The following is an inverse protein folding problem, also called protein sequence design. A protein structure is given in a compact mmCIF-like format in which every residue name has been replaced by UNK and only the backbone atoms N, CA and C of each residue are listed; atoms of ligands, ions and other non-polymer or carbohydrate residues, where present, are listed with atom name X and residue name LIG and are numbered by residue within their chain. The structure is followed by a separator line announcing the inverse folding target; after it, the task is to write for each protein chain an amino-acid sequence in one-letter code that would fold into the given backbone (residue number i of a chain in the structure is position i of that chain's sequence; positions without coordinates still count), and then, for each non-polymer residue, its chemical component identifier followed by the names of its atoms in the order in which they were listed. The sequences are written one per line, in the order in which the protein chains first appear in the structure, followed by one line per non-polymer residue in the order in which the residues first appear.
data_IF_100029420672
#
_entry.id   IF_100029420672
#
_cell.length_a   1.000
_cell.length_b   1.000
_cell.length_c   1.000
_cell.angle_alpha   90.00
_cell.angle_beta   90.00
_cell.angle_gamma   90.00
#
_symmetry.space_group_name_H-M   'P 1'
#
loop_
_entity.id
_entity.type
_entity.pdbx_description
1 polymer ?
#
# COMPACT_ATOMS: atom_id res chain seq x y z
N UNK A 1 -6.89 12.83 -1.91
CA UNK A 1 -6.22 11.45 -1.48
C UNK A 1 -6.24 10.95 -0.19
N UNK A 2 -7.08 10.08 0.01
CA UNK A 2 -7.71 9.65 1.29
C UNK A 2 -6.67 8.78 2.25
N UNK A 3 -6.15 8.78 3.13
CA UNK A 3 -4.95 8.60 4.36
C UNK A 3 -6.01 7.80 4.99
N UNK A 4 -5.04 6.77 5.38
CA UNK A 4 -4.69 5.61 5.83
C UNK A 4 -4.16 5.42 6.71
N UNK A 5 -4.28 5.21 8.08
CA UNK A 5 -3.46 4.72 9.17
C UNK A 5 -3.58 3.56 9.81
N UNK A 6 -2.23 2.91 10.02
CA UNK A 6 -2.30 1.20 10.55
C UNK A 6 -1.84 1.26 12.32
N UNK A 7 -2.32 0.97 12.77
CA UNK A 7 -2.40 0.96 14.31
C UNK A 7 -1.87 -0.59 14.90
N UNK A 8 -0.82 -0.98 14.84
CA UNK A 8 -0.43 -2.12 15.20
C UNK A 8 -0.07 -2.08 16.76
N UNK A 9 -1.04 -2.54 17.69
CA UNK A 9 -0.54 -3.20 18.82
C UNK A 9 0.33 -3.90 19.67
N UNK A 10 1.52 -3.63 20.17
CA UNK A 10 2.30 -4.84 20.64
C UNK A 10 2.15 -4.95 22.27
N UNK A 11 2.20 -5.46 22.27
CA UNK A 11 2.48 -5.61 24.35
C UNK A 11 4.35 -4.98 24.88
N UNK A 12 3.86 -3.86 25.58
CA UNK A 12 4.96 -2.67 25.90
C UNK A 12 6.25 -3.68 26.52
N UNK A 13 5.83 -4.66 27.11
CA UNK A 13 7.68 -5.18 27.27
C UNK A 13 8.32 -5.99 26.07
N UNK A 14 7.43 -6.24 25.03
CA UNK A 14 8.04 -6.64 23.50
C UNK A 14 8.42 -5.04 23.06
N UNK A 15 7.40 -4.40 22.76
CA UNK A 15 7.88 -2.98 22.18
C UNK A 15 9.35 -2.16 22.76
N UNK A 16 9.25 -2.38 24.30
CA UNK A 16 10.26 -2.03 24.88
C UNK A 16 11.76 -2.69 24.97
N UNK A 17 11.72 -4.18 24.59
CA UNK A 17 12.52 -4.94 24.45
C UNK A 17 13.17 -4.69 22.89
N UNK A 18 12.49 -4.79 21.78
CA UNK A 18 12.74 -4.29 20.58
C UNK A 18 13.11 -3.40 19.99
N UNK A 19 12.81 -1.84 20.91
CA UNK A 19 13.06 -0.31 20.74
C UNK A 19 15.17 -0.39 21.50
N UNK A 20 15.04 -1.06 22.38
CA UNK A 20 16.84 -1.32 23.28
C UNK A 20 17.48 -1.91 22.69
N UNK A 21 16.96 -3.60 22.22
CA UNK A 21 17.86 -4.72 21.75
C UNK A 21 17.98 -4.03 19.86
N UNK A 22 16.84 -4.26 19.56
CA UNK A 22 16.65 -4.22 17.20
C UNK A 22 16.10 -3.57 17.26
N UNK A 23 16.26 -1.80 17.40
CA UNK A 23 15.20 -1.34 16.93
C UNK A 23 15.19 -0.68 15.83
N UNK A 24 16.10 -1.54 14.63
CA UNK A 24 16.14 -1.71 13.12
C UNK A 24 14.93 -2.61 12.64
N UNK A 25 14.50 -4.10 13.70
CA UNK A 25 13.45 -4.75 13.69
C UNK A 25 12.22 -3.30 13.96
N UNK A 26 11.84 -2.56 14.60
CA UNK A 26 10.66 -2.06 14.77
C UNK A 26 10.40 -0.68 13.18
N UNK A 27 11.77 -0.21 12.81
CA UNK A 27 11.70 0.21 11.52
C UNK A 27 11.28 -0.54 10.47
N UNK A 28 12.16 -1.63 10.36
CA UNK A 28 11.72 -2.88 9.07
C UNK A 28 10.44 -3.25 9.57
N UNK A 29 9.64 -3.29 10.36
CA UNK A 29 8.26 -3.82 10.62
C UNK A 29 7.45 -2.85 10.39
N UNK A 30 7.98 -1.12 10.49
CA UNK A 30 6.98 -0.57 9.81
C UNK A 30 6.32 -0.26 8.41
N UNK A 31 7.90 -0.45 7.88
CA UNK A 31 8.29 -0.70 6.01
C UNK A 31 7.15 -1.77 5.62
N UNK A 32 7.42 -2.91 6.23
CA UNK A 32 6.83 -4.18 5.93
C UNK A 32 5.43 -4.24 6.14
N UNK A 33 5.28 -3.26 7.15
CA UNK A 33 3.35 -2.75 7.14
C UNK A 33 2.82 -2.52 5.94
N UNK A 34 3.55 -1.12 5.56
CA UNK A 34 2.89 -0.22 4.28
C UNK A 34 2.74 -0.68 3.74
N UNK A 35 3.89 -1.55 2.81
CA UNK A 35 4.13 -2.47 1.54
C UNK A 35 3.35 -3.65 1.58
N UNK A 36 3.23 -3.88 2.68
CA UNK A 36 1.82 -4.91 2.15
C UNK A 36 0.13 -4.87 2.42
N UNK A 37 0.30 -3.69 3.15
CA UNK A 37 -1.33 -2.88 2.75
C UNK A 37 -1.08 -2.26 1.58
N UNK A 38 -0.59 -1.29 1.03
CA UNK A 38 -0.36 -0.96 -0.41
C UNK A 38 -0.26 -1.96 -1.48
N UNK A 39 0.52 -3.26 -1.33
CA UNK A 39 0.06 -4.17 -2.11
C UNK A 39 -1.60 -4.96 -2.58
N UNK A 40 -2.02 -4.98 -1.35
CA UNK A 40 -3.28 -5.63 -1.66
C UNK A 40 -4.21 -4.59 -1.56
N UNK A 41 -3.72 -2.75 -1.40
CA UNK A 41 -4.51 -1.86 -2.01
C UNK A 41 -4.28 -2.21 -3.91
N UNK A 42 -3.10 -1.99 -3.99
CA UNK A 42 -3.36 -2.32 -5.75
C UNK A 42 -3.91 -3.23 -6.32
N UNK A 43 -3.97 -3.88 -5.96
CA UNK A 43 -4.12 -5.53 -6.65
C UNK A 43 -6.48 -5.15 -6.36
N UNK A 44 -6.74 -4.58 -5.41
CA UNK A 44 -7.87 -4.34 -5.91
C UNK A 44 -7.99 -3.26 -6.60
N UNK A 45 -7.83 -2.15 -6.59
CA UNK A 45 -7.66 -1.28 -7.55
C UNK A 45 -7.24 -1.62 -8.82
N UNK A 46 -6.25 -2.29 -9.60
CA UNK A 46 -6.33 -2.99 -10.62
C UNK A 46 -7.65 -4.00 -10.40
N UNK A 47 -8.30 -4.51 -10.18
CA UNK A 47 -9.05 -5.64 -10.23
C UNK A 47 -10.49 -5.23 -10.48
N UNK A 48 -10.99 -3.59 -9.64
CA UNK A 48 -11.98 -3.36 -9.64
C UNK A 48 -12.00 -2.44 -11.69
N UNK A 49 -10.62 -1.89 -11.54
CA UNK A 49 -10.22 -1.25 -12.96
C UNK A 49 -10.60 -2.39 -13.92
N UNK A 50 -10.11 -3.55 -13.87
CA UNK A 50 -10.52 -4.70 -14.86
C UNK A 50 -11.85 -4.88 -15.15
N UNK A 51 -12.96 -5.30 -14.05
CA UNK A 51 -14.13 -5.70 -14.13
C UNK A 51 -15.36 -4.06 -14.28
N UNK A 52 -14.65 -3.15 -13.75
CA UNK A 52 -15.50 -2.04 -14.79
C UNK A 52 -15.48 -1.55 -16.58
N UNK A 53 -14.54 -2.65 -16.88
CA UNK A 53 -14.44 -2.75 -18.43
C UNK A 53 -14.29 -1.39 -18.80
N UNK A 54 -14.55 -0.25 -17.89
CA UNK A 54 -14.42 1.31 -18.65
C UNK A 54 -12.49 1.67 -18.95
N UNK A 55 -12.12 0.84 -18.89
CA UNK A 55 -9.86 1.67 -18.55
C UNK A 55 -9.57 0.45 -19.73
N UNK A 56 -9.06 0.85 -21.14
CA UNK A 56 -9.03 -0.24 -21.79
C UNK A 56 -7.29 -0.59 -21.57
N UNK A 57 -6.48 0.25 -21.11
CA UNK A 57 -4.95 0.51 -20.96
C UNK A 57 -4.45 0.00 -20.65
N UNK A 58 -3.86 -1.11 -20.56
CA UNK A 58 -3.17 -2.33 -19.70
C UNK A 58 -1.61 -1.49 -19.26
N UNK A 59 -1.39 -0.35 -19.68
CA UNK A 59 -0.64 1.28 -18.89
C UNK A 59 -0.83 1.24 -17.99
N UNK A 60 -2.00 1.91 -17.63
CA UNK A 60 -2.85 2.42 -16.71
C UNK A 60 -2.75 1.38 -15.73
N UNK A 61 -3.72 0.49 -15.64
CA UNK A 61 -3.45 -1.13 -15.16
C UNK A 61 -2.50 -1.08 -14.73
N UNK A 62 -1.40 -1.71 -15.59
CA UNK A 62 -0.41 -2.33 -14.96
C UNK A 62 0.45 -1.19 -13.92
N UNK A 63 0.53 -0.05 -13.91
CA UNK A 63 1.25 1.12 -13.22
C UNK A 63 0.46 1.03 -12.08
N UNK A 64 -0.95 0.69 -11.30
CA UNK A 64 -1.22 1.19 -10.15
C UNK A 64 -0.25 0.47 -8.98
N UNK A 65 0.25 1.40 -8.02
CA UNK A 65 0.75 0.83 -6.78
C UNK A 65 2.49 0.05 -7.07
N UNK A 66 2.64 -0.58 -8.16
CA UNK A 66 3.33 -1.08 -8.72
C UNK A 66 3.30 -2.08 -9.96
N UNK A 67 5.02 -2.01 -10.70
CA UNK A 67 4.59 -2.60 -12.08
C UNK A 67 4.22 -4.21 -12.29
N UNK A 68 2.92 -4.43 -12.83
CA UNK A 68 2.72 -5.44 -13.11
C UNK A 68 3.04 -6.32 -14.73
N UNK A 69 3.69 -5.65 -15.94
CA UNK A 69 3.85 -5.57 -16.72
C UNK A 69 3.59 -4.41 -17.59
N UNK A 70 4.00 -5.26 -19.07
CA UNK A 70 4.14 -4.52 -20.14
C UNK A 70 2.31 -4.01 -20.67
N UNK A 71 2.08 -2.52 -21.18
CA UNK A 71 3.11 -1.70 -21.50
C UNK A 71 4.10 -0.97 -20.01
N UNK A 72 3.53 -1.02 -19.22
CA UNK A 72 3.98 -0.04 -18.04
C UNK A 72 5.51 -0.64 -17.48
N UNK A 73 6.26 0.44 -16.97
CA UNK A 73 7.86 0.93 -16.67
C UNK A 73 7.63 1.28 -15.10
N UNK A 74 8.50 1.31 -14.59
CA UNK A 74 8.99 1.64 -13.56
C UNK A 74 8.44 3.10 -12.98
N UNK A 75 8.70 4.37 -14.26
CA UNK A 75 8.51 5.26 -14.28
C UNK A 75 7.11 5.88 -14.15
N UNK A 76 6.11 4.69 -14.71
CA UNK A 76 4.68 4.99 -14.97
C UNK A 76 4.18 4.49 -13.39
N UNK A 77 4.80 4.10 -12.17
CA UNK A 77 4.39 3.91 -10.78
C UNK A 77 4.20 4.97 -9.67
N UNK A 78 3.80 5.59 -9.01
CA UNK A 78 3.80 6.21 -7.96
C UNK A 78 4.15 5.23 -6.68
N UNK A 79 5.31 5.27 -6.02
CA UNK A 79 5.49 4.41 -5.40
C UNK A 79 6.25 5.13 -4.17
N UNK A 80 6.11 5.85 -3.44
CA UNK A 80 7.74 6.51 -2.44
C UNK A 80 7.14 6.60 -1.14
N UNK A 81 8.32 5.59 -0.66
CA UNK A 81 8.45 5.02 0.45
C UNK A 81 9.41 6.39 1.44
N UNK A 82 8.16 7.12 2.64
CA UNK A 82 8.94 8.39 4.20
C UNK A 82 8.89 7.64 4.74
N UNK A 83 10.41 7.72 5.52
CA UNK A 83 10.60 7.28 6.70
C UNK A 83 11.04 8.50 7.80
N UNK A 84 10.47 8.46 9.15
CA UNK A 84 10.72 8.90 10.22
C UNK A 84 11.18 8.38 11.55
N UNK A 85 11.22 8.55 12.61
CA UNK A 85 11.87 7.75 14.02
C UNK A 85 10.66 7.04 14.17
N UNK A 86 9.52 7.38 14.56
CA UNK A 86 7.92 7.02 14.50
C UNK A 86 6.94 6.65 13.37
N UNK A 87 7.19 6.99 12.36
CA UNK A 87 6.43 7.10 11.39
C UNK A 87 7.22 6.83 9.99
N UNK A 88 6.54 5.63 9.41
CA UNK A 88 6.47 5.49 8.02
C UNK A 88 5.56 5.58 7.37
N UNK A 89 5.31 6.39 5.93
CA UNK A 89 4.15 6.36 4.80
C UNK A 89 4.76 5.99 3.73
N UNK A 90 3.75 5.51 3.09
CA UNK A 90 3.93 5.08 2.01
C UNK A 90 3.10 5.97 0.80
N UNK A 91 3.22 6.44 -0.09
CA UNK A 91 2.91 7.07 -1.15
C UNK A 91 2.35 6.35 -2.14
N UNK A 92 1.30 5.77 -2.66
CA UNK A 92 1.30 4.63 -3.53
C UNK A 92 -0.02 5.39 -4.87
N UNK A 93 0.12 5.05 -6.07
CA UNK A 93 -0.76 4.81 -6.81
C UNK A 93 -0.18 4.83 -8.54
N UNK A 94 -0.69 5.56 -9.10
CA UNK A 94 -0.43 5.49 -10.50
C UNK A 94 0.43 6.84 -11.48
N UNK A 95 1.59 6.71 -11.62
CA UNK A 95 1.87 7.59 -12.33
C UNK A 95 1.20 8.13 -13.77
N UNK A 96 0.53 7.42 -14.23
CA UNK A 96 -0.02 7.22 -15.65
C UNK A 96 -1.39 8.30 -15.60
N UNK A 97 -1.62 9.51 -16.09
CA UNK A 97 -2.58 10.43 -16.27
C UNK A 97 -3.76 9.86 -16.63
N UNK A 98 -4.32 9.32 -15.71
CA UNK A 98 -5.96 9.32 -16.08
C UNK A 98 -6.21 10.24 -16.35
N UNK A 99 -7.73 10.15 -17.25
CA UNK A 99 -8.64 11.40 -17.23
C UNK A 99 -9.15 11.60 -15.87
N UNK A 100 -9.08 12.83 -15.29
CA UNK A 100 -9.63 13.30 -13.89
C UNK A 100 -11.24 12.97 -13.67
N UNK A 101 -11.66 13.62 -14.96
CA UNK A 101 -13.26 13.15 -15.07
C UNK A 101 -13.81 11.77 -14.69
N UNK A 102 -13.22 10.40 -15.13
CA UNK A 102 -13.51 9.47 -15.27
C UNK A 102 -13.04 8.84 -13.81
N UNK A 103 -11.71 9.38 -12.84
CA UNK A 103 -11.21 9.06 -11.32
C UNK A 103 -12.64 9.81 -10.76
N UNK A 104 -13.02 10.87 -11.14
CA UNK A 104 -14.50 11.18 -10.55
C UNK A 104 -15.44 11.07 -10.66
N UNK A 105 -15.76 10.02 -11.53
CA UNK A 105 -16.84 9.30 -12.05
C UNK A 105 -17.16 7.90 -11.45
N UNK A 106 -15.87 7.00 -11.40
CA UNK A 106 -15.77 5.77 -11.15
C UNK A 106 -15.17 5.34 -9.71
N UNK A 107 -14.18 6.72 -9.39
CA UNK A 107 -13.76 6.32 -7.92
C UNK A 107 -13.12 4.95 -7.74
N UNK A 108 -12.01 4.52 -8.58
CA UNK A 108 -11.13 3.67 -8.49
C UNK A 108 -10.22 3.29 -7.15
N UNK A 109 -9.45 4.65 -6.72
CA UNK A 109 -8.87 4.28 -6.13
C UNK A 109 -9.41 4.44 -4.36
N UNK A 110 -10.77 5.10 -4.03
CA UNK A 110 -11.67 5.12 -3.14
C UNK A 110 -12.28 4.12 -2.88
N UNK A 111 -12.71 3.61 -4.32
CA UNK A 111 -13.46 2.09 -3.35
C UNK A 111 -12.75 0.87 -3.74
N UNK A 112 -11.32 0.96 -4.06
CA UNK A 112 -9.88 0.29 -3.44
C UNK A 112 -9.51 0.00 -1.96
N UNK A 113 -9.91 1.55 -1.52
CA UNK A 113 -9.75 1.64 -0.24
C UNK A 113 -10.63 1.28 0.49
N UNK A 114 -12.19 1.77 0.18
CA UNK A 114 -13.05 1.21 0.97
C UNK A 114 -13.10 -0.25 1.08
N UNK A 115 -13.26 -1.04 0.00
CA UNK A 115 -12.99 -2.48 -0.15
C UNK A 115 -12.14 -3.16 0.02
N UNK A 116 -11.31 -2.77 0.44
CA UNK A 116 -9.65 -3.41 0.91
C UNK A 116 -8.93 -3.21 1.51
N UNK A 117 -9.70 -2.27 3.24
CA UNK A 117 -9.02 -1.77 4.11
C UNK A 117 -9.14 -2.46 5.28
N UNK A 118 -10.16 -3.52 5.87
CA UNK A 118 -9.69 -4.86 6.59
C UNK A 118 -8.71 -5.72 6.31
N UNK A 119 -8.40 -6.18 5.24
CA UNK A 119 -7.43 -7.06 4.00
C UNK A 119 -6.05 -6.19 4.29
N UNK A 120 -6.09 -5.34 3.95
CA UNK A 120 -4.68 -4.51 4.30
C UNK A 120 -4.35 -3.99 5.62
N UNK A 121 -5.23 -4.12 6.47
CA UNK A 121 -5.11 -4.08 8.16
C UNK A 121 -4.32 -5.64 8.42
N UNK A 122 -4.97 -6.73 7.78
CA UNK A 122 -4.79 -7.92 8.54
C UNK A 122 -3.04 -8.46 7.58
N UNK A 123 -2.54 -8.24 6.36
CA UNK A 123 -1.93 -7.81 5.30
C UNK A 123 -0.54 -7.17 6.52
N UNK A 124 -0.93 -6.25 6.98
CA UNK A 124 0.11 -5.25 7.62
C UNK A 124 0.00 -5.95 9.00
N UNK A 125 -0.65 -6.30 9.70
CA UNK A 125 -0.36 -6.60 11.22
C UNK A 125 0.21 -8.05 10.85
N UNK A 126 0.22 -8.86 10.02
CA UNK A 126 0.98 -10.55 9.75
C UNK A 126 2.64 -10.26 9.29
N UNK A 127 2.78 -9.42 8.50
CA UNK A 127 4.19 -9.05 8.26
C UNK A 127 4.72 -7.85 9.31
N UNK A 128 4.09 -7.65 9.97
CA UNK A 128 4.54 -6.99 11.26
C UNK A 128 5.55 -7.82 12.83
N UNK A 129 4.11 -8.89 12.42
CA UNK A 129 4.49 -9.75 13.63
C UNK A 129 5.60 -10.83 12.83
N UNK A 130 6.12 -11.60 11.58
CA UNK A 130 6.39 -12.04 11.00
C UNK A 130 7.93 -11.45 10.87
N UNK A 131 8.39 -9.92 10.48
CA UNK A 131 9.34 -9.11 11.04
C UNK A 131 10.03 -9.20 12.39
N UNK A 132 9.19 -8.79 13.45
CA UNK A 132 9.23 -8.79 14.63
C UNK A 132 10.49 -9.99 15.12
N UNK A 133 9.31 -11.24 14.79
CA UNK A 133 9.46 -12.43 15.59
C UNK A 133 9.98 -13.48 14.70
N UNK A 134 10.60 -13.39 13.43
CA UNK A 134 11.32 -13.85 12.44
C UNK A 134 12.98 -14.23 13.08
#
# INVERSE_FOLDING_TARGET
MGDISFDMKIDKRAHDFFQREFPEKLQEARKNMVEAAGKVWADEAKMITRNDNHIVTGLYVNSIGYNTGSPASEADVLHQLSESRNKTSLDIGSGVAYASALEKRYNIMGRALDSAESRMGKAAETQAKRTLFS
#
